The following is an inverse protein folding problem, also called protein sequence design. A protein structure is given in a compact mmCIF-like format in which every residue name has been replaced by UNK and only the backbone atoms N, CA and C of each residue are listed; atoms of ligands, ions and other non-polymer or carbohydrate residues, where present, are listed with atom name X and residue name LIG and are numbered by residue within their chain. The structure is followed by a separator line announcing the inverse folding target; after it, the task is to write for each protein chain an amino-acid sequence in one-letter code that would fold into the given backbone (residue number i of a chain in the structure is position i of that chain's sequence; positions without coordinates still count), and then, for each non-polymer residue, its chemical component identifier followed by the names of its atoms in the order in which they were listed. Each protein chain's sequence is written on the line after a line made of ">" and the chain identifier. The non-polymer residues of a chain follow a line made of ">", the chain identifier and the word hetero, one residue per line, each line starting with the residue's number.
data_IF_340698333489
#
_entry.id   IF_340698333489
#
_cell.length_a   1.000
_cell.length_b   1.000
_cell.length_c   1.000
_cell.angle_alpha   90.00
_cell.angle_beta   90.00
_cell.angle_gamma   90.00
#
_symmetry.space_group_name_H-M   'P 1'
#
loop_
_entity.id
_entity.type
_entity.pdbx_description
1 polymer ?
#
# COMPACT_ATOMS: atom_id res chain seq x y z
N UNK A 1 1.25 -3.43 -23.66
CA UNK A 1 2.11 -2.40 -23.66
C UNK A 1 1.09 -1.24 -24.52
N UNK A 2 -0.49 -1.77 -24.72
CA UNK A 2 -1.28 -0.57 -25.55
C UNK A 2 -1.82 0.45 -24.53
N UNK A 3 -1.91 0.28 -23.44
CA UNK A 3 -2.74 1.12 -22.99
C UNK A 3 -2.02 1.72 -21.60
N UNK A 4 -1.09 3.32 -21.76
CA UNK A 4 -0.38 3.76 -21.15
C UNK A 4 -1.30 4.64 -20.10
N UNK A 5 -2.73 4.79 -20.31
CA UNK A 5 -3.54 5.70 -19.28
C UNK A 5 -4.24 4.63 -18.16
N UNK A 6 -3.84 3.30 -18.30
CA UNK A 6 -4.35 2.21 -17.56
C UNK A 6 -3.30 1.71 -16.76
N UNK A 7 -3.33 1.89 -15.53
CA UNK A 7 -2.01 1.01 -14.47
C UNK A 7 -2.84 -0.42 -14.43
N UNK A 8 -1.59 -1.11 -14.45
CA UNK A 8 -1.85 -2.59 -13.82
C UNK A 8 -2.20 -2.86 -12.28
N UNK A 9 -1.98 -1.81 -11.05
CA UNK A 9 -2.19 -2.41 -9.99
C UNK A 9 -2.23 -0.14 -9.32
N UNK A 10 -2.90 -0.18 -8.60
CA UNK A 10 -2.84 1.27 -7.48
C UNK A 10 -2.47 0.61 -6.48
N UNK A 11 -1.96 1.50 -5.93
CA UNK A 11 -0.69 1.51 -4.37
C UNK A 11 -1.60 2.66 -3.44
N UNK A 12 -1.36 2.27 -1.92
CA UNK A 12 -1.53 3.16 -0.94
C UNK A 12 0.17 2.43 -0.64
N UNK A 13 0.80 4.23 -0.60
CA UNK A 13 2.08 4.39 0.10
C UNK A 13 1.76 5.10 1.22
N UNK A 14 2.78 4.35 2.45
CA UNK A 14 1.91 4.57 3.76
C UNK A 14 3.71 4.98 4.43
N UNK A 15 3.99 6.42 4.28
CA UNK A 15 4.78 7.34 4.44
C UNK A 15 5.21 7.97 6.52
N UNK A 16 5.66 7.46 6.91
CA UNK A 16 5.34 7.09 8.66
C UNK A 16 5.89 8.52 9.00
N UNK A 17 6.41 9.32 8.42
CA UNK A 17 7.22 10.27 9.59
C UNK A 17 8.15 10.09 10.37
N UNK A 18 7.40 10.58 12.00
CA UNK A 18 8.42 10.57 13.23
C UNK A 18 7.58 9.15 14.15
N UNK A 19 6.61 8.90 13.39
CA UNK A 19 5.32 7.81 14.13
C UNK A 19 6.19 6.26 14.39
N UNK A 20 5.91 5.73 15.45
CA UNK A 20 6.39 4.37 15.44
C UNK A 20 5.88 3.32 14.61
N UNK A 21 6.98 2.34 13.54
CA UNK A 21 6.28 1.75 12.79
C UNK A 21 5.03 0.72 12.95
N UNK A 22 5.14 0.51 14.25
CA UNK A 22 3.81 -0.62 14.28
C UNK A 22 2.35 0.07 14.17
N UNK A 23 2.58 1.79 14.19
CA UNK A 23 1.73 2.48 13.58
C UNK A 23 1.30 2.36 11.43
N UNK A 24 2.31 2.47 11.13
CA UNK A 24 2.67 1.82 9.82
C UNK A 24 1.78 0.27 9.71
N UNK A 25 2.54 -0.80 10.02
CA UNK A 25 1.61 -1.88 10.30
C UNK A 25 0.06 -1.95 10.84
N UNK A 26 -0.17 -1.03 11.89
CA UNK A 26 -1.44 -1.20 12.25
C UNK A 26 -2.54 -0.84 11.08
N UNK A 27 -1.59 0.85 10.40
CA UNK A 27 -2.64 1.60 9.06
C UNK A 27 -2.40 0.24 7.91
N UNK A 28 -1.64 -0.58 7.42
CA UNK A 28 -1.34 -1.35 6.36
C UNK A 28 -2.52 -2.43 6.99
N UNK A 29 -2.94 -2.90 7.86
CA UNK A 29 -3.80 -3.90 7.87
C UNK A 29 -5.00 -3.54 7.83
N UNK A 30 -5.66 -2.38 8.37
CA UNK A 30 -6.43 -1.25 8.20
C UNK A 30 -7.05 -1.48 6.70
N UNK A 31 -5.84 -0.86 5.75
CA UNK A 31 -6.30 -0.64 4.48
C UNK A 31 -6.61 -2.28 3.98
N UNK A 32 -6.07 -3.57 4.51
CA UNK A 32 -6.58 -4.80 3.75
C UNK A 32 -7.53 -4.59 4.65
N UNK A 33 -8.28 -4.97 5.86
CA UNK A 33 -9.52 -5.14 6.39
C UNK A 33 -10.18 -4.70 5.83
N UNK A 34 -10.44 -3.84 5.06
CA UNK A 34 -11.68 -2.62 4.65
C UNK A 34 -11.53 -3.35 2.59
N UNK A 35 -10.36 -3.27 2.38
CA UNK A 35 -10.87 -4.03 1.35
C UNK A 35 -10.87 -5.61 1.21
N UNK A 36 -10.44 -5.93 1.83
CA UNK A 36 -11.59 -7.52 2.12
C UNK A 36 -12.74 -7.40 2.39
N UNK A 37 -13.43 -6.62 3.33
CA UNK A 37 -15.01 -6.45 3.46
C UNK A 37 -15.07 -5.82 2.33
N UNK A 38 -14.91 -5.11 1.19
CA UNK A 38 -15.44 -4.74 0.32
C UNK A 38 -15.43 -5.62 -1.31
N UNK A 39 -14.40 -7.01 -1.02
CA UNK A 39 -14.18 -7.98 -1.77
C UNK A 39 -13.18 -8.21 -2.69
N UNK A 40 -12.10 -6.73 -1.98
CA UNK A 40 -11.06 -6.35 -2.96
C UNK A 40 -9.37 -7.39 -2.75
N UNK A 41 -8.96 -7.84 -2.87
CA UNK A 41 -7.59 -8.77 -2.33
C UNK A 41 -6.32 -7.78 -2.64
N UNK A 42 -5.58 -7.83 -1.61
CA UNK A 42 -4.32 -6.78 -1.42
C UNK A 42 -3.11 -7.52 -1.39
N UNK A 43 -1.89 -7.05 -1.84
CA UNK A 43 -0.58 -7.27 -1.50
C UNK A 43 0.17 -6.29 -0.95
N UNK A 44 1.03 -6.75 0.12
CA UNK A 44 1.66 -5.80 0.99
C UNK A 44 3.31 -5.85 0.65
N UNK A 45 4.61 -5.11 0.49
CA UNK A 45 5.75 -4.82 0.74
C UNK A 45 6.11 -4.16 1.44
N UNK A 46 7.43 -4.35 1.89
CA UNK A 46 8.35 -2.80 2.24
C UNK A 46 8.66 -2.04 1.42
N UNK A 47 8.55 -0.60 1.76
CA UNK A 47 9.30 0.52 0.82
C UNK A 47 10.56 0.35 0.33
N UNK A 48 11.20 -0.95 1.34
CA UNK A 48 13.00 -1.09 1.25
C UNK A 48 13.81 -0.13 2.30
N UNK A 49 12.68 1.04 2.85
CA UNK A 49 12.99 2.45 3.53
C UNK A 49 12.36 2.26 4.57
N UNK A 50 11.38 3.48 5.48
CA UNK A 50 10.40 3.48 6.65
C UNK A 50 8.92 3.34 6.26
N UNK A 51 8.34 2.79 5.35
CA UNK A 51 7.33 2.37 5.65
C UNK A 51 6.51 1.17 4.38
N UNK A 52 5.75 0.52 4.22
CA UNK A 52 4.83 0.41 3.81
C UNK A 52 4.04 0.36 2.30
N UNK A 53 3.81 -0.58 1.35
CA UNK A 53 3.34 -0.03 0.39
C UNK A 53 2.30 -1.27 0.12
N UNK A 54 0.14 -0.87 0.02
CA UNK A 54 -0.30 -1.87 0.01
C UNK A 54 -0.83 -1.47 -1.61
N UNK A 55 -0.60 -2.54 -2.42
CA UNK A 55 -0.87 -2.89 -3.96
C UNK A 55 -2.72 -3.45 -3.96
N UNK A 56 -3.05 -2.92 -4.86
CA UNK A 56 -4.56 -3.32 -5.09
C UNK A 56 -4.51 -3.52 -6.85
N UNK A 57 -4.39 -4.90 -7.53
CA UNK A 57 -4.14 -5.52 -8.96
C UNK A 57 -5.63 -4.74 -9.34
N UNK A 58 -5.23 -4.43 -10.68
CA UNK A 58 -6.35 -3.40 -10.98
C UNK A 58 -6.19 -3.82 -12.84
N UNK A 59 -5.32 -4.73 -13.53
CA UNK A 59 -5.47 -5.68 -14.78
C UNK A 59 -6.23 -4.31 -16.17
N UNK A 60 -5.40 -3.29 -16.00
CA UNK A 60 -5.65 -2.07 -17.05
C UNK A 60 -7.12 -2.04 -17.02
N UNK A 61 -7.85 -1.97 -15.82
CA UNK A 61 -9.51 -2.01 -15.95
C UNK A 61 -10.04 -0.39 -15.87
N UNK A 62 -8.96 0.35 -15.74
CA UNK A 62 -9.50 1.95 -14.50
C UNK A 62 -8.62 3.09 -14.86
N UNK A 63 -8.76 3.94 -15.55
CA UNK A 63 -7.83 5.40 -16.00
C UNK A 63 -7.12 5.48 -14.29
N UNK A 64 -5.99 6.47 -14.24
CA UNK A 64 -5.42 7.13 -13.46
C UNK A 64 -6.03 7.81 -12.53
N UNK A 65 -7.28 8.55 -12.97
CA UNK A 65 -8.25 9.48 -12.55
C UNK A 65 -8.95 8.58 -11.45
N UNK A 66 -9.90 7.87 -12.04
CA UNK A 66 -10.87 6.46 -11.90
C UNK A 66 -9.66 5.93 -9.98
N UNK A 67 -8.97 5.29 -10.49
CA UNK A 67 -8.00 4.91 -9.47
C UNK A 67 -7.39 5.96 -8.51
N UNK A 68 -7.27 7.15 -8.70
CA UNK A 68 -6.87 8.23 -7.57
C UNK A 68 -7.83 8.30 -6.79
N UNK A 69 -9.05 8.48 -7.61
CA UNK A 69 -10.63 9.23 -6.75
C UNK A 69 -10.47 7.99 -5.82
N UNK A 70 -10.94 6.57 -6.16
CA UNK A 70 -11.04 5.50 -5.08
C UNK A 70 -9.93 5.45 -4.04
N UNK A 71 -8.29 5.77 -4.66
CA UNK A 71 -7.44 5.95 -3.33
C UNK A 71 -7.72 7.11 -2.44
N UNK A 72 -8.33 7.95 -2.62
CA UNK A 72 -8.86 8.98 -1.96
C UNK A 72 -9.64 8.66 -0.93
N UNK A 73 -11.00 8.34 -1.63
CA UNK A 73 -11.92 7.14 -0.70
C UNK A 73 -11.52 6.42 0.53
N UNK A 74 -10.76 5.53 -0.02
CA UNK A 74 -9.93 4.50 0.94
C UNK A 74 -9.25 4.99 1.72
N UNK A 75 -8.45 5.69 1.63
CA UNK A 75 -7.18 6.80 2.50
C UNK A 75 -8.75 7.29 3.65
N UNK A 76 -9.74 7.92 3.23
CA UNK A 76 -10.37 8.55 4.04
C UNK A 76 -11.35 8.01 4.97
N UNK A 77 -11.65 6.76 4.37
CA UNK A 77 -12.00 5.66 5.35
C UNK A 77 -10.78 5.06 6.25
N UNK A 78 -10.10 4.64 5.75
CA UNK A 78 -8.57 4.37 6.63
C UNK A 78 -8.76 5.76 7.94
N UNK A 79 -8.27 6.66 7.45
CA UNK A 79 -8.30 7.96 8.27
C UNK A 79 -9.12 8.15 9.22
N UNK A 80 -10.82 7.93 8.92
CA UNK A 80 -11.89 7.76 9.76
C UNK A 80 -11.54 6.96 10.76
N UNK A 81 -10.89 5.69 10.74
CA UNK A 81 -11.15 4.39 11.59
C UNK A 81 -10.04 4.92 12.72
N UNK A 82 -8.60 5.77 12.32
CA UNK A 82 -7.51 6.03 12.57
C UNK A 82 -6.67 7.07 12.55
N UNK A 83 -7.83 8.30 12.85
CA UNK A 83 -7.84 9.32 12.88
C UNK A 83 -6.71 10.06 13.83
N UNK A 84 -5.97 9.54 14.93
CA UNK A 84 -5.31 9.78 15.38
C UNK A 84 -3.83 9.46 14.81
N UNK A 85 -3.76 8.62 14.34
CA UNK A 85 -2.32 8.15 13.59
C UNK A 85 -2.26 8.41 12.64
N UNK A 86 -3.09 8.78 11.58
CA UNK A 86 -3.04 8.74 9.88
C UNK A 86 -3.70 10.08 9.48
N UNK A 87 -2.94 10.45 8.48
CA UNK A 87 -3.57 11.72 7.91
C UNK A 87 -3.34 12.01 6.03
N UNK A 88 -4.38 12.23 5.44
CA UNK A 88 -4.37 12.67 3.95
C UNK A 88 -3.61 13.71 3.42
N UNK A 89 -3.76 14.94 4.50
CA UNK A 89 -2.52 16.01 4.32
C UNK A 89 -1.80 15.66 3.23
N UNK A 90 -1.65 16.34 2.62
CA UNK A 90 -0.37 16.87 1.60
C UNK A 90 0.76 17.47 1.88
N UNK A 91 0.66 18.37 2.70
CA UNK A 91 1.56 19.58 3.21
C UNK A 91 2.27 18.76 4.52
N UNK A 92 3.51 18.47 4.45
CA UNK A 92 4.55 18.26 5.41
C UNK A 92 3.87 18.78 7.05
N UNK A 93 4.32 19.81 6.59
CA UNK A 93 3.57 20.76 8.15
C UNK A 93 2.68 20.58 8.63
N UNK A 94 1.61 20.36 8.12
CA UNK A 94 0.25 19.98 8.80
C UNK A 94 -0.03 18.72 9.29
N UNK A 95 1.34 17.38 8.86
CA UNK A 95 0.74 16.47 9.22
C UNK A 95 1.27 15.94 10.63
N UNK A 96 1.66 16.78 11.55
CA UNK A 96 1.30 16.85 13.40
C UNK A 96 2.00 15.21 13.21
N UNK A 97 2.99 14.88 12.75
CA UNK A 97 3.88 13.35 13.13
C UNK A 97 3.16 11.95 12.76
N UNK A 98 1.75 12.55 11.38
CA UNK A 98 0.79 11.75 11.73
C UNK A 98 1.62 10.41 10.53
N UNK A 99 1.17 9.05 10.30
CA UNK A 99 1.06 8.26 8.27
C UNK A 99 0.19 9.38 7.56
N UNK A 100 1.59 9.64 7.13
CA UNK A 100 1.02 10.26 5.42
C UNK A 100 0.35 8.43 4.29
N UNK A 101 -0.88 8.71 3.94
CA UNK A 101 -1.90 7.53 3.43
C UNK A 101 -1.26 8.50 1.99
N UNK A 102 -0.33 7.92 1.14
CA UNK A 102 -0.46 8.89 -0.48
C UNK A 102 -0.65 8.23 -1.20
N UNK A 103 -2.34 8.49 -1.41
CA UNK A 103 -2.78 8.03 -2.54
C UNK A 103 -2.84 9.05 -3.93
N UNK A 104 -1.52 9.77 -3.91
CA UNK A 104 -1.58 10.64 -4.93
C UNK A 104 -0.62 9.99 -6.26
N UNK A 105 0.15 8.86 -4.79
CA UNK A 105 1.38 8.02 -5.67
C UNK A 105 0.51 7.01 -7.17
N UNK A 106 -0.64 7.49 -7.24
CA UNK A 106 -1.85 6.64 -8.41
C UNK A 106 -1.91 7.79 -9.25
N UNK A 107 -1.36 8.96 -9.45
CA UNK A 107 -0.74 10.00 -10.88
C UNK A 107 0.11 9.02 -11.88
N UNK A 108 -0.29 9.91 -12.83
CA UNK A 108 0.11 9.63 -14.39
C UNK A 108 1.51 10.17 -14.06
N UNK A 109 2.46 9.63 -14.46
CA UNK A 109 4.15 9.99 -14.10
C UNK A 109 4.97 9.71 -12.81
N UNK A 110 3.77 9.32 -12.29
CA UNK A 110 4.71 8.89 -10.13
C UNK A 110 5.61 7.46 -10.69
N UNK A 111 6.44 7.97 -9.45
CA UNK A 111 7.39 6.33 -9.74
C UNK A 111 7.43 5.96 -8.27
N UNK A 112 7.35 4.86 -8.24
CA UNK A 112 7.60 3.97 -6.88
C UNK A 112 8.79 2.93 -6.64
N UNK A 113 9.48 2.63 -6.11
CA UNK A 113 10.44 1.44 -5.46
C UNK A 113 9.61 0.18 -6.22
N UNK A 114 10.19 -0.58 -7.32
CA UNK A 114 9.62 -1.87 -7.85
C UNK A 114 10.11 -3.27 -6.78
N UNK A 115 9.05 -4.13 -6.48
CA UNK A 115 9.20 -5.17 -6.18
C UNK A 115 11.24 -5.92 -6.11
N UNK A 116 11.56 -6.05 -4.85
CA UNK A 116 12.82 -6.89 -4.91
C UNK A 116 13.89 -5.58 -5.84
N UNK A 117 13.22 -4.27 -5.59
CA UNK A 117 14.54 -3.50 -6.12
C UNK A 117 15.23 -3.29 -4.91
N UNK A 118 16.52 -2.71 -4.86
CA UNK A 118 17.76 -2.36 -3.32
C UNK A 118 17.55 -0.73 -3.66
N UNK A 119 17.58 -0.63 -2.42
CA UNK A 119 17.06 1.02 -2.01
C UNK A 119 18.62 1.98 -1.18
N UNK A 120 19.00 2.91 -1.53
CA UNK A 120 20.48 3.12 -1.26
C UNK A 120 20.51 3.74 0.35
N UNK A 121 20.51 3.17 1.02
CA UNK A 121 19.92 3.15 2.26
C UNK A 121 21.36 2.33 3.36
N UNK A 122 21.62 2.64 4.71
CA UNK A 122 22.12 1.63 5.14
C UNK A 122 21.61 0.27 5.14
N UNK A 123 22.78 -0.72 4.59
CA UNK A 123 22.69 -1.92 4.85
C UNK A 123 21.72 -2.74 3.66
N UNK A 124 21.81 -1.61 2.59
CA UNK A 124 21.36 -1.86 1.53
C UNK A 124 20.08 -2.77 1.48
N UNK A 125 19.10 -2.38 1.99
CA UNK A 125 17.48 -2.61 2.25
C UNK A 125 16.95 -3.13 1.28
N UNK A 126 15.87 -3.97 1.32
CA UNK A 126 15.38 -4.73 -0.42
C UNK A 126 13.64 -4.03 -0.38
N UNK A 127 13.22 -3.43 -1.34
CA UNK A 127 11.87 -3.37 -0.95
C UNK A 127 10.76 -4.66 -1.36
N UNK A 128 10.66 -5.46 -0.03
CA UNK A 128 10.31 -6.75 -0.33
C UNK A 128 9.24 -7.46 -0.06
N UNK A 129 8.29 -7.72 -1.34
CA UNK A 129 6.64 -8.64 -0.68
C UNK A 129 6.83 -9.39 0.36
N UNK A 130 5.51 -9.18 1.07
CA UNK A 130 5.38 -9.92 1.99
C UNK A 130 4.05 -10.62 1.99
N UNK A 131 3.73 -11.84 2.71
CA UNK A 131 2.53 -12.38 3.27
C UNK A 131 2.13 -11.69 4.06
N UNK A 132 0.65 -11.41 4.72
CA UNK A 132 -0.10 -10.66 5.62
C UNK A 132 0.37 -11.43 6.73
N UNK A 133 0.41 -12.75 6.66
CA UNK A 133 0.97 -13.16 8.25
C UNK A 133 2.15 -12.58 8.92
N UNK A 134 3.14 -11.97 7.91
CA UNK A 134 4.46 -11.54 8.16
C UNK A 134 4.02 -9.70 8.39
N UNK A 135 2.87 -9.35 8.24
CA UNK A 135 2.69 -7.69 8.82
C UNK A 135 1.93 -7.86 10.20
N UNK A 136 2.81 -7.63 11.00
CA UNK A 136 2.42 -7.99 12.45
C UNK A 136 3.43 -6.88 13.00
N UNK A 137 3.48 -6.72 14.14
CA UNK A 137 4.32 -5.53 14.92
C UNK A 137 5.36 -6.37 15.58
N UNK A 138 6.26 -7.14 15.12
CA UNK A 138 7.54 -8.21 15.17
C UNK A 138 8.22 -7.81 13.75
N UNK A 139 7.34 -6.64 12.88
CA UNK A 139 8.28 -6.87 11.67
C UNK A 139 9.10 -5.78 11.53
N UNK A 140 10.46 -5.76 11.10
CA UNK A 140 11.91 -4.84 10.91
C UNK A 140 11.76 -4.98 9.24
N UNK A 141 11.56 -3.62 9.40
CA UNK A 141 11.54 -3.34 7.70
C UNK A 141 13.57 -3.61 7.04
N UNK A 142 13.98 -3.37 8.18
CA UNK A 142 15.74 -3.53 7.78
C UNK A 142 15.99 -4.88 7.75
N UNK A 143 15.60 -6.05 8.21
CA UNK A 143 16.15 -7.23 8.34
C UNK A 143 15.94 -7.79 6.62
N UNK A 144 15.12 -6.87 5.69
CA UNK A 144 15.14 -7.21 4.29
C UNK A 144 16.76 -6.48 3.60
N UNK A 145 17.44 -7.15 3.61
CA UNK A 145 19.00 -6.61 2.73
C UNK A 145 18.99 -7.48 1.73
N UNK A 146 20.29 -7.40 0.67
CA UNK A 146 20.87 -7.51 -0.10
C UNK A 146 20.81 -9.50 -0.13
N UNK A 147 21.59 -9.45 1.54
CA UNK A 147 21.97 -10.81 1.78
C UNK A 147 20.72 -11.55 1.90
N UNK A 148 19.45 -11.34 2.88
CA UNK A 148 18.75 -12.12 3.25
C UNK A 148 17.67 -11.89 2.20
N UNK A 149 17.28 -11.44 1.10
CA UNK A 149 16.19 -11.69 0.64
C UNK A 149 16.37 -12.52 -0.41
N UNK A 150 17.78 -12.78 -0.73
CA UNK A 150 17.67 -13.97 -2.27
C UNK A 150 17.64 -15.34 -1.72
N UNK A 151 17.85 -15.48 -0.20
CA UNK A 151 17.31 -16.72 0.68
C UNK A 151 16.11 -16.86 0.65
N UNK A 152 15.06 -15.46 1.50
CA UNK A 152 13.66 -15.83 1.68
C UNK A 152 13.05 -15.85 0.31
N UNK A 153 13.82 -15.46 -0.82
CA UNK A 153 13.27 -15.77 -2.51
C UNK A 153 13.23 -17.31 -2.89
N UNK A 154 14.31 -18.13 -2.27
CA UNK A 154 14.36 -19.13 -2.66
C UNK A 154 13.24 -20.30 -1.65
N UNK A 155 13.06 -19.33 -0.51
CA UNK A 155 12.21 -20.12 0.94
C UNK A 155 10.78 -20.47 -0.02
N UNK A 156 10.13 -19.19 0.25
CA UNK A 156 9.19 -18.77 -0.17
C UNK A 156 7.90 -18.37 -1.54
N UNK A 157 9.55 -18.52 -2.35
CA UNK A 157 9.21 -18.12 -3.58
C UNK A 157 8.46 -16.78 -4.10
N UNK A 158 8.11 -16.78 -5.12
CA UNK A 158 7.94 -15.29 -5.80
C UNK A 158 6.21 -14.58 -5.25
N UNK A 159 6.54 -13.74 -3.95
CA UNK A 159 4.94 -13.50 -3.27
C UNK A 159 4.31 -12.60 -4.31
N UNK A 160 5.19 -11.21 -5.17
CA UNK A 160 4.80 -10.82 -6.22
C UNK A 160 3.82 -11.04 -7.20
N UNK A 161 3.88 -12.43 -7.56
CA UNK A 161 3.65 -12.59 -8.58
C UNK A 161 1.92 -12.84 -9.06
N UNK A 162 1.33 -12.69 -7.50
CA UNK A 162 -0.10 -12.44 -8.26
C UNK A 162 -0.45 -10.76 -7.98
N UNK A 163 -0.01 -9.54 -8.09
CA UNK A 163 -0.24 -9.00 -8.33
C UNK A 163 -0.86 -8.23 -9.91
N UNK A 164 -0.02 -9.10 -10.39
CA UNK A 164 -0.48 -8.79 -12.00
C UNK A 164 -1.94 -9.90 -12.59
N UNK A 165 -1.81 -10.81 -11.37
CA UNK A 165 -2.74 -11.60 -11.68
C UNK A 165 -4.67 -11.01 -11.58
N UNK A 166 -5.80 -11.32 -11.13
CA UNK A 166 -6.75 -10.84 -10.77
C UNK A 166 -7.17 -9.64 -10.66
N UNK A 167 -8.04 -8.70 -11.60
CA UNK A 167 -7.58 -7.23 -11.41
C UNK A 167 -8.91 -6.98 -10.53
N UNK A 168 -9.05 -6.37 -9.59
CA UNK A 168 -10.06 -5.88 -8.42
C UNK A 168 -11.20 -5.18 -9.42
N UNK A 169 -12.40 -5.16 -9.18
CA UNK A 169 -13.73 -4.99 -9.23
C UNK A 169 -13.85 -3.45 -8.88
N UNK A 170 -13.11 -2.25 -8.67
CA UNK A 170 -13.60 -0.97 -7.87
C UNK A 170 -14.91 -0.26 -8.32
N UNK A 171 -15.56 -0.65 -9.67
CA UNK A 171 -16.60 0.05 -9.16
C UNK A 171 -17.75 -0.87 -8.34
N UNK A 172 -17.83 -2.39 -8.06
CA UNK A 172 -18.35 -2.96 -7.48
C UNK A 172 -18.55 -2.48 -6.51
N UNK A 173 -16.51 -2.24 -5.86
CA UNK A 173 -16.61 -2.18 -4.10
C UNK A 173 -16.73 -0.80 -3.80
N UNK A 174 -16.89 0.28 -4.82
CA UNK A 174 -17.62 1.91 -4.23
C UNK A 174 -18.77 1.62 -3.51
N UNK A 175 -19.62 0.84 -3.78
CA UNK A 175 -20.86 1.27 -2.61
C UNK A 175 -20.75 0.89 -1.40
N UNK A 176 -19.50 -0.29 -0.97
CA UNK A 176 -19.12 -0.59 0.13
C UNK A 176 -18.33 0.45 0.83
N UNK A 177 -17.39 1.08 -0.20
CA UNK A 177 -16.50 2.13 0.72
C UNK A 177 -17.15 3.05 0.77
N UNK A 178 -18.43 3.42 0.37
CA UNK A 178 -18.94 4.75 0.42
C UNK A 178 -20.20 4.52 1.65
N UNK A 179 -20.56 3.24 2.40
CA UNK A 179 -21.15 2.73 3.46
C UNK A 179 -20.54 2.57 4.25
N UNK A 180 -19.34 1.98 4.44
CA UNK A 180 -18.11 2.34 5.35
C UNK A 180 -17.64 3.63 5.94
N UNK A 181 -17.30 4.86 4.78
CA UNK A 181 -16.95 6.40 5.27
C UNK A 181 -18.40 6.63 5.92
N UNK A 182 -19.49 6.18 5.38
CA UNK A 182 -20.81 7.14 6.23
C UNK A 182 -21.72 6.39 7.56
N UNK A 183 -20.93 5.62 7.94
CA UNK A 183 -20.50 4.94 9.43
C UNK A 183 -21.79 3.76 8.84
N UNK A 184 -22.47 3.27 7.88
CA UNK A 184 -23.46 2.70 7.45
C UNK A 184 -23.10 0.85 7.64
N UNK A 185 -22.54 0.69 8.02
CA UNK A 185 -22.01 -0.86 8.50
C UNK A 185 -22.59 -2.02 8.76
#
# INVERSE_FOLDING_TARGET
>A
WNKPDYPDYMIMDLDPGNIDFKEVVKTALKIRDICTEIGIETFCKTSGATGLHVYIPLKKKYTYDEIKLFGELLATAVQQQLPDTTSIERTVSKRSDKIYIDFLQNRKGQTIAAAYSVRPKPGATVSTPLEWTEVNERLDPKAFTIETVPGRLKEKGDLWKGVLGKGADIGKALSGLESIINGKS
#
